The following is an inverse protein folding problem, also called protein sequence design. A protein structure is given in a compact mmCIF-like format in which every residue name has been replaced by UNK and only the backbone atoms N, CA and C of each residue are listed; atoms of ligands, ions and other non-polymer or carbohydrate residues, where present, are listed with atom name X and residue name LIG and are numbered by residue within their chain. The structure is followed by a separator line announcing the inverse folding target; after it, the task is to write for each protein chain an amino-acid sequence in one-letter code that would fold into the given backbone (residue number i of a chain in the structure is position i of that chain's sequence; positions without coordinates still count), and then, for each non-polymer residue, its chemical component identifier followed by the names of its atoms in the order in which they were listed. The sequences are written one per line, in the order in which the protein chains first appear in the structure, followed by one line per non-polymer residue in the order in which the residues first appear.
data_IF_013216209915
#
_entry.id   IF_013216209915
#
_cell.length_a   1.000
_cell.length_b   1.000
_cell.length_c   1.000
_cell.angle_alpha   90.00
_cell.angle_beta   90.00
_cell.angle_gamma   90.00
#
_symmetry.space_group_name_H-M   'P 1'
#
loop_
_entity.id
_entity.type
_entity.pdbx_description
1 polymer ?
#
# COMPACT_ATOMS: atom_id res chain seq x y z
N UNK A 1 -11.13 24.47 55.19
CA UNK A 1 -10.17 24.24 54.11
C UNK A 1 -10.91 23.56 53.43
N UNK A 2 -11.13 23.15 52.04
CA UNK A 2 -11.19 22.79 50.94
C UNK A 2 -12.16 22.94 49.80
N UNK A 3 -11.86 24.15 48.78
CA UNK A 3 -12.68 24.90 48.03
C UNK A 3 -13.32 23.63 46.55
N UNK A 4 -14.10 23.96 46.06
CA UNK A 4 -15.22 22.79 44.79
C UNK A 4 -14.43 22.60 44.12
N UNK A 5 -14.12 21.34 44.24
CA UNK A 5 -13.17 20.44 43.27
C UNK A 5 -14.06 21.06 41.63
N UNK A 6 -12.96 21.37 40.50
CA UNK A 6 -13.04 21.85 39.36
C UNK A 6 -13.76 21.27 38.64
N UNK A 7 -14.41 21.45 37.12
CA UNK A 7 -14.62 20.75 36.26
C UNK A 7 -13.68 19.67 35.99
N UNK A 8 -14.26 18.42 35.63
CA UNK A 8 -13.46 17.24 34.93
C UNK A 8 -13.54 17.70 33.30
N UNK A 9 -12.17 18.15 32.99
CA UNK A 9 -12.06 18.55 31.86
C UNK A 9 -12.53 17.37 30.90
N UNK A 10 -12.45 17.58 28.92
CA UNK A 10 -13.30 16.14 28.56
C UNK A 10 -12.02 15.47 28.84
N UNK A 11 -12.44 14.12 29.16
CA UNK A 11 -12.21 12.89 28.75
C UNK A 11 -11.23 13.05 27.32
N UNK A 12 -10.31 12.98 26.92
CA UNK A 12 -8.88 12.79 25.82
C UNK A 12 -10.20 12.43 25.00
N UNK A 13 -10.15 13.54 23.98
CA UNK A 13 -10.67 12.92 22.26
C UNK A 13 -9.72 11.48 22.20
N UNK A 14 -10.31 10.63 21.59
CA UNK A 14 -10.31 9.51 21.00
C UNK A 14 -8.80 9.15 20.89
N UNK A 15 -8.58 8.00 21.34
CA UNK A 15 -7.20 6.85 21.06
C UNK A 15 -7.01 7.02 19.31
N UNK A 16 -5.59 7.96 19.79
CA UNK A 16 -4.97 8.37 18.37
C UNK A 16 -4.99 7.23 17.25
N UNK A 17 -5.86 7.14 15.82
CA UNK A 17 -5.65 6.60 15.09
C UNK A 17 -4.09 7.74 14.27
N UNK A 18 -3.33 6.68 14.50
CA UNK A 18 -1.80 7.10 13.95
C UNK A 18 -1.79 6.36 12.72
N UNK A 19 -2.21 7.06 11.60
CA UNK A 19 -1.58 6.11 10.57
C UNK A 19 -0.45 6.33 9.85
N UNK A 20 0.15 5.15 9.90
CA UNK A 20 2.03 5.21 9.41
C UNK A 20 1.97 4.47 8.17
N UNK A 21 2.63 5.40 7.53
CA UNK A 21 2.82 5.06 5.77
C UNK A 21 4.05 4.50 6.03
N UNK A 22 4.06 2.99 5.39
CA UNK A 22 5.22 2.62 4.71
C UNK A 22 5.04 2.84 3.34
N UNK A 23 6.41 3.52 3.13
CA UNK A 23 6.77 4.16 1.51
C UNK A 23 8.02 2.97 1.06
N UNK A 24 7.05 2.66 -0.11
CA UNK A 24 9.02 1.55 -0.86
C UNK A 24 9.02 1.99 -2.15
N UNK A 25 10.06 2.27 -2.54
CA UNK A 25 10.84 2.90 -3.66
C UNK A 25 11.39 2.35 -4.21
N UNK A 26 11.57 1.99 -5.71
CA UNK A 26 12.74 1.05 -6.20
C UNK A 26 11.47 0.18 -7.35
N UNK A 27 13.01 -0.83 -7.96
CA UNK A 27 12.19 -1.63 -9.03
C UNK A 27 11.01 -2.83 -8.74
N UNK A 28 10.25 -2.50 -9.84
CA UNK A 28 8.46 -3.45 -9.39
C UNK A 28 8.50 -4.70 -10.21
N UNK A 29 9.46 -5.68 -10.02
CA UNK A 29 9.76 -6.87 -10.44
C UNK A 29 9.60 -7.81 -9.43
N UNK A 30 9.04 -8.54 -8.35
CA UNK A 30 9.21 -9.41 -7.77
C UNK A 30 8.89 -8.69 -5.97
N UNK A 31 9.86 -9.38 -5.23
CA UNK A 31 9.54 -8.31 -4.06
C UNK A 31 9.82 -6.98 -3.72
N UNK A 32 8.97 -5.58 -3.28
CA UNK A 32 9.91 -4.71 -2.70
C UNK A 32 9.88 -4.54 -1.21
N UNK A 33 11.09 -4.74 -0.72
CA UNK A 33 11.18 -4.78 0.63
C UNK A 33 12.41 -3.85 1.00
N UNK A 34 12.13 -2.42 0.13
CA UNK A 34 12.91 -1.07 1.27
C UNK A 34 11.97 -0.49 0.20
N UNK A 35 12.17 1.03 1.68
CA UNK A 35 12.10 2.43 0.46
C UNK A 35 13.88 2.87 0.25
N UNK A 36 14.06 2.24 -1.06
CA UNK A 36 15.58 2.89 -1.89
C UNK A 36 15.92 2.01 -2.02
N UNK A 37 16.51 0.88 -2.12
CA UNK A 37 17.47 0.46 -2.94
C UNK A 37 17.20 -0.47 -4.47
N UNK A 38 18.30 -0.12 -5.00
CA UNK A 38 17.89 -0.40 -6.48
C UNK A 38 18.96 -1.46 -6.90
N UNK A 39 17.91 -2.60 -7.01
CA UNK A 39 18.64 -3.91 -7.00
C UNK A 39 17.23 -5.51 -6.86
N UNK A 40 17.60 -6.22 -7.74
CA UNK A 40 16.60 -7.24 -7.93
C UNK A 40 17.02 -8.46 -6.89
N UNK A 41 17.75 -8.09 -6.56
CA UNK A 41 18.26 -9.19 -5.03
C UNK A 41 18.09 -8.61 -3.57
N UNK A 42 17.38 -7.69 -3.35
CA UNK A 42 17.07 -6.95 -1.91
C UNK A 42 16.86 -7.65 -1.02
N UNK A 43 17.26 -8.84 -0.37
CA UNK A 43 16.57 -9.89 0.56
C UNK A 43 16.66 -9.26 2.12
N UNK A 44 16.20 -7.98 2.37
CA UNK A 44 15.88 -7.16 3.51
C UNK A 44 14.58 -7.04 3.46
N UNK A 45 13.78 -8.02 4.64
CA UNK A 45 12.33 -6.84 5.47
C UNK A 45 12.27 -5.53 5.61
N UNK A 46 11.43 -4.65 5.13
CA UNK A 46 11.77 -3.35 5.24
C UNK A 46 11.24 -2.88 6.51
N UNK A 47 10.05 -3.43 6.92
CA UNK A 47 9.08 -2.92 7.88
C UNK A 47 8.18 -3.80 8.66
N UNK A 48 8.58 -3.71 10.26
CA UNK A 48 7.95 -4.73 11.46
C UNK A 48 7.35 -3.74 11.72
N UNK A 49 5.62 -3.93 11.87
CA UNK A 49 5.16 -3.12 12.71
C UNK A 49 5.22 -2.96 14.36
N UNK A 50 4.98 -2.04 14.86
CA UNK A 50 5.02 -1.60 16.10
C UNK A 50 3.90 -2.12 17.15
N UNK A 51 2.77 -2.10 16.57
CA UNK A 51 1.51 -3.16 17.22
C UNK A 51 0.90 -3.37 16.33
N UNK A 52 -0.29 -3.72 17.09
CA UNK A 52 -1.42 -4.52 16.30
C UNK A 52 -2.41 -3.45 15.37
N UNK A 53 -3.05 -4.23 14.36
CA UNK A 53 -3.53 -3.11 13.97
C UNK A 53 -4.36 -4.21 12.38
N UNK A 54 -4.69 -2.38 11.09
CA UNK A 54 -5.37 -3.09 10.04
C UNK A 54 -4.61 -1.83 9.10
N UNK A 55 -4.17 -2.88 8.35
CA UNK A 55 -4.36 -1.96 6.55
C UNK A 55 -5.46 -1.58 6.17
N UNK A 56 -5.61 0.01 6.29
CA UNK A 56 -6.73 0.63 5.83
C UNK A 56 -6.55 1.65 4.32
N UNK A 57 -5.22 1.74 4.16
CA UNK A 57 -5.25 2.55 2.57
C UNK A 57 -4.17 1.96 1.59
N UNK A 58 -4.14 2.54 0.42
CA UNK A 58 -2.79 2.49 -0.15
C UNK A 58 -3.44 3.67 -1.48
N UNK A 59 -1.45 4.38 -1.61
CA UNK A 59 -1.38 4.92 -2.28
C UNK A 59 -0.15 4.69 -3.26
N UNK A 60 -0.14 5.12 -4.76
CA UNK A 60 0.70 4.84 -6.04
C UNK A 60 1.07 5.80 -6.62
N UNK A 61 2.37 6.22 -6.85
CA UNK A 61 3.05 7.35 -8.28
C UNK A 61 3.68 6.10 -8.98
N UNK A 62 3.36 6.22 -10.05
CA UNK A 62 4.06 5.39 -11.10
C UNK A 62 4.18 5.69 -12.22
N UNK A 63 5.44 6.22 -12.25
CA UNK A 63 6.54 6.86 -13.82
C UNK A 63 6.37 6.01 -14.60
N UNK A 64 5.31 5.95 -15.77
CA UNK A 64 5.72 4.56 -17.33
C UNK A 64 6.14 5.18 -18.32
N UNK A 65 6.81 4.55 -19.01
CA UNK A 65 6.50 4.68 -20.58
C UNK A 65 6.70 3.83 -21.26
N UNK A 66 5.27 3.82 -21.79
CA UNK A 66 4.61 3.05 -22.96
C UNK A 66 4.34 1.63 -21.94
N UNK A 67 3.61 1.91 -20.76
CA UNK A 67 2.90 0.72 -20.07
C UNK A 67 1.62 -0.15 -20.80
N UNK A 68 1.67 -1.50 -21.41
CA UNK A 68 0.94 -1.87 -22.25
C UNK A 68 -0.65 -2.24 -21.24
N UNK A 69 -1.58 -2.34 -22.16
CA UNK A 69 -3.04 -3.04 -21.69
C UNK A 69 -2.92 -4.40 -20.89
N UNK A 70 -2.94 -4.41 -19.65
CA UNK A 70 -2.93 -5.42 -18.97
C UNK A 70 -3.57 -5.31 -17.85
N UNK A 71 -3.23 -6.62 -16.85
CA UNK A 71 -3.80 -6.86 -15.37
C UNK A 71 -2.43 -6.62 -14.64
N UNK A 72 -2.68 -5.61 -13.77
CA UNK A 72 -1.32 -5.91 -12.68
C UNK A 72 -1.76 -6.22 -11.31
N UNK A 73 -1.06 -7.18 -10.70
CA UNK A 73 -1.57 -7.43 -9.39
C UNK A 73 -0.56 -6.65 -8.59
N UNK A 74 -1.04 -6.05 -7.09
CA UNK A 74 -0.21 -5.23 -6.12
C UNK A 74 -0.77 -6.28 -5.06
N UNK A 75 0.10 -7.36 -4.58
CA UNK A 75 -0.04 -7.76 -2.82
C UNK A 75 0.58 -7.25 -2.19
N UNK A 76 -0.12 -7.07 -1.27
CA UNK A 76 0.43 -6.66 0.33
C UNK A 76 0.56 -7.79 1.24
N UNK A 77 1.95 -8.52 1.30
CA UNK A 77 2.22 -9.44 1.93
C UNK A 77 2.81 -9.42 3.39
N UNK A 78 2.50 -10.19 4.07
CA UNK A 78 3.37 -10.25 5.61
C UNK A 78 4.13 -11.89 5.57
N UNK A 79 4.93 -11.56 6.25
CA UNK A 79 5.96 -12.45 7.13
C UNK A 79 5.93 -13.42 5.68
N UNK A 80 6.78 -13.22 4.47
CA UNK A 80 6.57 -14.15 3.38
C UNK A 80 8.29 -14.81 3.93
N UNK A 81 8.81 -15.98 3.43
CA UNK A 81 9.97 -16.39 3.81
C UNK A 81 10.76 -16.04 2.44
N UNK A 82 12.58 -15.93 3.04
CA UNK A 82 13.00 -15.06 1.98
C UNK A 82 13.48 -16.22 0.95
N UNK A 83 12.89 -17.40 0.99
CA UNK A 83 13.43 -17.77 -0.30
C UNK A 83 12.17 -18.49 -1.32
N UNK A 84 10.68 -17.38 -1.24
CA UNK A 84 10.08 -17.47 -2.05
C UNK A 84 10.19 -16.63 -3.56
N UNK A 85 10.14 -17.67 -4.40
CA UNK A 85 9.82 -16.26 -5.72
C UNK A 85 8.69 -15.32 -5.72
N UNK A 86 7.44 -15.93 -5.03
CA UNK A 86 6.11 -15.12 -5.27
C UNK A 86 5.31 -15.52 -3.78
N UNK A 87 4.47 -15.13 -3.44
CA UNK A 87 4.00 -15.44 -1.92
C UNK A 87 2.25 -16.36 -2.55
N UNK A 88 2.63 -17.43 -1.98
CA UNK A 88 1.61 -17.90 -1.92
C UNK A 88 0.52 -17.62 -0.98
N UNK A 89 -1.09 -18.01 -1.38
CA UNK A 89 -2.10 -17.32 -0.28
C UNK A 89 -2.25 -16.96 1.09
N UNK A 90 -1.53 -17.87 1.73
CA UNK A 90 -1.39 -17.66 3.08
C UNK A 90 -0.20 -16.65 3.94
N UNK A 91 0.39 -15.98 2.91
CA UNK A 91 1.40 -14.58 3.25
C UNK A 91 0.49 -13.06 2.49
N UNK A 92 -0.49 -13.45 1.99
CA UNK A 92 -1.06 -12.38 1.13
C UNK A 92 -1.87 -11.84 2.13
N UNK A 93 -2.20 -10.96 2.47
CA UNK A 93 -3.13 -9.68 3.26
C UNK A 93 -4.36 -9.16 2.29
N UNK A 94 -4.05 -9.01 0.98
CA UNK A 94 -4.44 -7.95 0.42
C UNK A 94 -4.09 -7.79 -1.03
N UNK A 95 -5.35 -7.71 -2.32
CA UNK A 95 -4.94 -7.90 -3.32
C UNK A 95 -5.68 -6.69 -4.21
N UNK A 96 -4.62 -5.86 -4.47
CA UNK A 96 -5.12 -4.94 -5.32
C UNK A 96 -5.10 -5.00 -6.76
N UNK A 97 -5.82 -4.89 -7.81
CA UNK A 97 -5.73 -5.44 -9.18
C UNK A 97 -6.27 -3.59 -9.53
N UNK A 98 -4.78 -3.31 -10.51
CA UNK A 98 -4.33 -1.91 -11.78
C UNK A 98 -4.93 -2.79 -12.55
N UNK A 99 -6.42 -2.44 -13.06
CA UNK A 99 -6.19 -2.74 -14.82
C UNK A 99 -6.24 -1.68 -15.79
N UNK A 100 -5.20 -1.61 -16.56
CA UNK A 100 -4.94 -0.51 -17.56
C UNK A 100 -5.62 -1.08 -19.24
N UNK A 101 -6.30 -0.45 -19.27
CA UNK A 101 -7.35 -0.78 -20.91
C UNK A 101 -6.59 -0.23 -22.22
N UNK A 102 -5.93 0.76 -21.73
CA UNK A 102 -4.81 1.29 -23.20
C UNK A 102 -3.42 1.52 -22.76
N UNK A 103 -2.71 2.01 -23.88
CA UNK A 103 -1.11 2.39 -23.22
C UNK A 103 -1.29 3.41 -22.58
N UNK A 104 -0.36 3.41 -21.55
CA UNK A 104 -0.40 4.86 -20.71
C UNK A 104 1.11 4.92 -21.02
N UNK A 105 1.65 6.24 -20.90
CA UNK A 105 2.77 7.13 -20.84
C UNK A 105 2.89 8.72 -20.08
N UNK A 106 3.34 8.56 -19.04
CA UNK A 106 3.54 9.62 -17.75
C UNK A 106 3.50 9.17 -16.43
N UNK A 107 3.19 9.92 -15.56
CA UNK A 107 2.82 9.56 -14.14
C UNK A 107 0.75 8.87 -14.09
N UNK A 108 1.16 7.62 -13.27
CA UNK A 108 0.00 7.00 -12.89
C UNK A 108 -0.03 7.51 -11.12
N UNK A 109 -1.26 7.80 -11.03
CA UNK A 109 -1.25 8.36 -9.53
C UNK A 109 -2.40 8.13 -9.02
N UNK A 110 -2.79 7.19 -7.74
CA UNK A 110 -4.09 7.09 -7.16
C UNK A 110 -3.87 6.52 -5.77
N UNK A 111 -4.97 6.85 -5.10
CA UNK A 111 -5.06 5.89 -3.88
C UNK A 111 -6.45 5.34 -3.57
N UNK A 112 -6.39 4.43 -2.67
CA UNK A 112 -7.35 3.50 -2.37
C UNK A 112 -7.89 2.61 -1.33
N UNK A 113 -8.79 2.91 -0.86
CA UNK A 113 -9.22 2.02 0.52
C UNK A 113 -10.18 0.95 0.20
N UNK A 114 -10.09 -0.08 0.84
CA UNK A 114 -10.62 -1.65 0.70
C UNK A 114 -12.41 -1.76 0.47
N UNK A 115 -12.80 -0.39 0.92
CA UNK A 115 -14.39 -0.30 0.94
C UNK A 115 -14.79 0.90 -0.54
N UNK A 116 -13.82 1.08 -1.31
CA UNK A 116 -13.90 1.95 -2.49
C UNK A 116 -14.50 1.18 -3.41
N UNK A 117 -15.28 1.57 -4.33
CA UNK A 117 -15.79 1.19 -5.59
C UNK A 117 -16.00 1.68 -6.96
N UNK A 118 -16.14 1.25 -8.05
CA UNK A 118 -15.55 1.96 -9.20
C UNK A 118 -14.20 2.58 -10.00
N UNK A 119 -14.76 2.78 -11.21
CA UNK A 119 -13.79 3.43 -11.78
C UNK A 119 -13.22 4.93 -12.05
N UNK A 120 -12.61 5.77 -12.17
CA UNK A 120 -12.35 6.90 -11.72
C UNK A 120 -11.09 7.46 -10.99
N UNK A 121 -10.69 6.63 -10.11
CA UNK A 121 -9.72 6.82 -9.04
C UNK A 121 -8.13 6.82 -9.31
N UNK A 122 -7.83 7.03 -11.09
CA UNK A 122 -6.93 7.37 -11.15
C UNK A 122 -6.34 8.45 -12.09
N UNK A 123 -6.01 9.01 -12.17
CA UNK A 123 -5.07 10.27 -12.73
C UNK A 123 -4.06 9.66 -13.34
N UNK A 124 -3.38 10.52 -14.85
CA UNK A 124 -1.94 10.33 -15.39
C UNK A 124 -1.95 11.84 -15.90
N UNK A 125 -0.67 11.51 -15.37
CA UNK A 125 0.24 13.39 -15.82
C UNK A 125 0.96 12.94 -16.88
N UNK A 126 0.59 14.04 -17.59
CA UNK A 126 1.09 14.20 -19.03
C UNK A 126 0.78 15.29 -20.06
N UNK A 127 1.09 16.01 -19.43
CA UNK A 127 2.16 16.84 -18.65
C UNK A 127 1.22 17.41 -17.79
N UNK A 128 -0.45 17.54 -18.04
CA UNK A 128 -1.47 17.93 -16.74
C UNK A 128 -2.16 16.98 -16.41
N UNK A 129 -2.89 16.70 -15.35
CA UNK A 129 -3.70 15.78 -15.01
C UNK A 129 -4.83 15.51 -15.92
N UNK A 130 -5.11 13.84 -16.02
CA UNK A 130 -6.17 13.49 -16.45
C UNK A 130 -6.57 12.08 -16.12
N UNK A 131 -7.71 11.70 -16.07
CA UNK A 131 -8.33 10.44 -16.08
C UNK A 131 -7.86 9.39 -16.54
N UNK A 132 -7.27 8.49 -16.14
CA UNK A 132 -6.11 7.34 -17.34
C UNK A 132 -7.19 6.41 -17.45
N UNK A 133 -6.79 5.99 -18.53
CA UNK A 133 -7.46 4.31 -19.18
C UNK A 133 -7.13 3.09 -18.48
N UNK A 134 -7.50 3.20 -17.08
CA UNK A 134 -7.16 2.56 -15.78
C UNK A 134 -8.26 2.50 -14.70
N UNK A 135 -8.40 1.31 -13.75
CA UNK A 135 -9.35 1.45 -12.40
C UNK A 135 -8.25 0.59 -11.91
N UNK A 136 -8.54 0.80 -10.24
CA UNK A 136 -7.97 0.36 -9.66
C UNK A 136 -9.11 -0.24 -8.65
N UNK A 137 -8.96 -2.16 -8.13
CA UNK A 137 -9.65 -3.00 -7.36
C UNK A 137 -9.08 -2.95 -5.93
N UNK A 138 -9.89 -3.04 -4.77
CA UNK A 138 -9.25 -3.69 -4.23
C UNK A 138 -10.13 -4.98 -3.44
N UNK A 139 -9.04 -6.05 -3.15
CA UNK A 139 -10.28 -7.16 -2.63
C UNK A 139 -9.01 -7.86 -1.06
N UNK A 140 -9.86 -7.55 -0.51
CA UNK A 140 -9.00 -8.19 1.07
C UNK A 140 -9.44 -10.10 1.03
N UNK A 141 -8.33 -10.84 1.15
CA UNK A 141 -8.08 -11.45 1.50
C UNK A 141 -8.81 -12.36 2.89
N UNK A 142 -8.43 -11.19 4.05
CA UNK A 142 -8.57 -11.23 5.48
C UNK A 142 -9.83 -10.31 6.13
N UNK A 143 -10.57 -10.73 6.45
CA UNK A 143 -12.07 -9.68 6.99
C UNK A 143 -10.92 -8.87 7.92
N UNK A 144 -11.30 -7.44 7.72
CA UNK A 144 -10.13 -6.48 8.44
C UNK A 144 -8.71 -6.24 8.15
N UNK A 145 -7.84 -6.86 7.13
CA UNK A 145 -6.52 -6.90 7.13
C UNK A 145 -5.66 -6.35 7.97
N UNK A 146 -5.94 -7.45 9.17
CA UNK A 146 -4.98 -7.44 10.18
C UNK A 146 -3.36 -7.59 10.30
N UNK A 147 -2.74 -7.06 10.91
CA UNK A 147 -1.16 -6.69 11.51
C UNK A 147 -0.94 -7.33 12.83
N UNK A 148 0.03 -8.02 13.25
CA UNK A 148 0.29 -8.18 14.41
C UNK A 148 1.51 -7.80 14.72
N UNK A 149 2.02 -6.91 15.88
CA UNK A 149 3.54 -6.20 16.09
C UNK A 149 4.12 -7.59 15.67
N UNK A 150 5.49 -6.91 15.60
CA UNK A 150 6.34 -7.94 14.54
C UNK A 150 6.33 -8.07 13.68
N UNK A 151 4.86 -8.42 12.60
CA UNK A 151 4.75 -9.01 11.30
C UNK A 151 5.64 -7.89 10.35
N UNK A 152 6.64 -8.66 9.47
CA UNK A 152 7.21 -8.11 8.59
C UNK A 152 6.48 -7.91 7.10
N UNK A 153 5.59 -6.70 7.05
CA UNK A 153 5.08 -6.32 5.59
C UNK A 153 5.99 -6.19 4.44
N UNK A 154 5.46 -6.39 3.04
CA UNK A 154 6.03 -6.49 1.94
C UNK A 154 4.98 -6.20 1.33
N UNK A 155 5.47 -5.98 -0.38
CA UNK A 155 4.99 -6.09 -1.23
C UNK A 155 5.40 -6.63 -2.64
N UNK A 156 4.63 -7.44 -3.59
CA UNK A 156 4.54 -7.86 -4.26
C UNK A 156 4.22 -7.90 -5.94
N UNK A 157 4.50 -7.36 -6.39
CA UNK A 157 3.77 -6.95 -7.89
C UNK A 157 4.02 -7.89 -9.19
N UNK A 158 3.03 -8.27 -9.97
CA UNK A 158 3.19 -8.95 -11.44
C UNK A 158 2.00 -8.78 -12.12
N UNK A 159 2.19 -8.45 -13.25
CA UNK A 159 3.25 -8.37 -14.22
C UNK A 159 4.31 -7.10 -13.78
N UNK A 160 5.44 -6.94 -13.78
CA UNK A 160 6.54 -5.76 -13.56
C UNK A 160 5.61 -5.00 -13.96
N UNK A 161 6.21 -3.38 -13.36
CA UNK A 161 5.24 -2.35 -14.08
C UNK A 161 6.64 -1.00 -14.57
N UNK A 162 7.20 -0.49 -13.66
CA UNK A 162 8.16 0.10 -14.18
C UNK A 162 9.51 0.04 -12.98
N UNK A 163 10.68 0.80 -13.10
CA UNK A 163 11.58 0.41 -12.17
C UNK A 163 11.45 2.01 -11.18
N UNK A 164 10.22 3.28 -11.99
CA UNK A 164 9.97 4.31 -11.21
C UNK A 164 8.51 4.70 -10.25
N UNK A 165 8.63 4.00 -9.21
CA UNK A 165 7.34 4.10 -8.45
C UNK A 165 7.42 4.32 -7.43
N UNK A 166 6.64 4.91 -6.64
CA UNK A 166 6.28 4.95 -4.95
C UNK A 166 5.25 4.67 -4.71
N UNK A 167 4.90 3.80 -3.34
CA UNK A 167 3.95 2.95 -2.77
C UNK A 167 3.93 3.20 -1.57
N UNK A 168 2.21 3.72 -0.89
CA UNK A 168 2.27 4.06 0.56
C UNK A 168 1.18 2.97 1.37
N UNK A 169 1.82 2.42 1.95
CA UNK A 169 0.81 1.77 2.82
C UNK A 169 0.06 2.29 3.96
N UNK A 170 -1.08 2.46 4.06
CA UNK A 170 -1.44 2.77 5.07
C UNK A 170 -2.46 1.99 6.41
N UNK A 171 -1.67 1.86 7.75
CA UNK A 171 -1.63 1.17 8.61
C UNK A 171 -2.59 2.15 9.85
N UNK A 172 -3.69 1.55 10.37
CA UNK A 172 -4.19 2.15 11.59
C UNK A 172 -3.91 0.95 12.59
N UNK A 173 -2.84 1.57 13.35
CA UNK A 173 -2.63 0.74 14.77
C UNK A 173 -2.82 1.38 15.88
N UNK A 174 -2.54 0.21 16.97
CA UNK A 174 -2.66 0.85 18.16
C UNK A 174 -1.44 1.56 19.12
N UNK A 175 -0.81 2.26 18.50
CA UNK A 175 0.30 2.89 18.65
C UNK A 175 -0.27 4.29 19.24
#
# INVERSE_FOLDING_TARGET
ITGPTGITGPTGITGSASSKSIVFQGTNAGFQRIAGSPGIDSNVIPYVTAGAGSIVGFAASINVNNLPAAVYTINICRNVPTNLTAPTSSYILSTLTLTTTDKITGTIVFSIKPTDTGSGQIQVFNPNPAVGPATVTWTSITTGNSVSRGDAISLYITPGITASAVYSIFLITDI
#
